data_IF_146920176111
#
_entry.id   IF_146920176111
#
_cell.length_a   1.000
_cell.length_b   1.000
_cell.length_c   1.000
_cell.angle_alpha   90.00
_cell.angle_beta   90.00
_cell.angle_gamma   90.00
#
_symmetry.space_group_name_H-M   'P 1'
#
loop_
_entity.id
_entity.type
_entity.pdbx_description
1 polymer ?
#
# COMPACT_ATOMS: atom_id res chain seq x y z
N UNK A 1 38.52 -37.08 -32.94
CA UNK A 1 38.90 -36.79 -32.21
C UNK A 1 39.35 -35.17 -32.16
N UNK A 2 39.19 -34.13 -31.90
CA UNK A 2 38.64 -32.28 -31.95
C UNK A 2 40.51 -32.37 -30.92
N UNK A 3 41.61 -31.56 -31.60
CA UNK A 3 42.42 -31.58 -30.74
C UNK A 3 42.18 -30.35 -29.55
N UNK A 4 43.51 -30.30 -28.76
CA UNK A 4 42.69 -29.43 -27.19
C UNK A 4 43.28 -27.89 -27.42
N UNK A 5 42.00 -26.92 -27.35
CA UNK A 5 42.02 -25.48 -27.34
C UNK A 5 42.95 -25.07 -26.02
N UNK A 6 44.42 -24.98 -26.44
CA UNK A 6 45.34 -24.53 -25.40
C UNK A 6 44.44 -23.00 -24.98
N UNK A 7 43.94 -23.03 -23.41
CA UNK A 7 43.98 -22.16 -22.49
C UNK A 7 44.86 -21.15 -22.55
N UNK A 8 45.02 -20.10 -23.06
CA UNK A 8 45.92 -19.28 -23.24
C UNK A 8 46.12 -18.46 -21.75
N UNK A 9 47.18 -18.62 -20.65
CA UNK A 9 47.12 -17.60 -19.80
C UNK A 9 46.79 -16.21 -20.15
N UNK A 10 46.06 -15.28 -19.92
CA UNK A 10 46.15 -13.53 -19.76
C UNK A 10 47.26 -12.96 -19.92
N UNK A 11 48.22 -12.97 -20.78
CA UNK A 11 48.88 -12.41 -20.99
C UNK A 11 48.49 -10.81 -21.41
N UNK A 12 48.62 -10.26 -20.50
CA UNK A 12 48.40 -8.43 -20.62
C UNK A 12 49.17 -7.89 -21.59
N UNK A 13 48.76 -8.18 -22.46
CA UNK A 13 49.61 -7.52 -23.61
C UNK A 13 49.55 -5.21 -23.68
N UNK A 14 50.50 -5.06 -23.19
CA UNK A 14 50.42 -3.73 -22.86
C UNK A 14 49.53 -2.69 -23.97
N UNK A 15 50.48 -2.80 -25.03
CA UNK A 15 50.04 -1.85 -26.34
C UNK A 15 48.42 -2.64 -27.00
N UNK A 16 47.57 -3.05 -26.53
CA UNK A 16 46.53 -3.77 -26.97
C UNK A 16 45.22 -2.77 -26.74
N UNK A 17 44.66 -1.55 -28.10
CA UNK A 17 43.67 -1.46 -27.99
C UNK A 17 42.54 -1.43 -27.00
N UNK A 18 42.22 -0.70 -26.16
CA UNK A 18 40.82 -1.15 -25.20
C UNK A 18 39.72 -1.05 -26.15
N UNK A 19 39.05 -2.26 -25.91
CA UNK A 19 38.02 -2.44 -26.27
C UNK A 19 37.09 -1.62 -25.53
N UNK A 20 36.03 -1.19 -26.16
CA UNK A 20 35.04 0.21 -25.41
C UNK A 20 34.58 0.19 -24.27
N UNK A 21 34.33 -1.07 -24.09
CA UNK A 21 33.94 -1.74 -22.76
C UNK A 21 35.06 -1.70 -21.33
N UNK A 22 36.22 -1.15 -21.92
CA UNK A 22 37.09 -1.48 -21.29
C UNK A 22 37.53 0.21 -21.07
N UNK A 23 37.47 1.75 -22.12
CA UNK A 23 37.30 2.79 -21.80
C UNK A 23 36.96 3.48 -20.61
N UNK A 24 35.54 2.66 -20.50
CA UNK A 24 35.21 2.95 -19.61
C UNK A 24 34.65 2.68 -18.53
N UNK A 25 35.52 1.77 -18.17
CA UNK A 25 35.13 0.54 -17.12
C UNK A 25 34.68 0.81 -15.68
N UNK A 26 35.15 1.60 -14.89
CA UNK A 26 34.51 2.26 -13.41
C UNK A 26 33.24 2.40 -14.03
N UNK A 27 32.61 3.43 -15.25
CA UNK A 27 31.18 4.24 -14.97
C UNK A 27 30.59 3.12 -15.28
N UNK A 28 30.97 1.60 -16.41
CA UNK A 28 29.77 0.69 -16.46
C UNK A 28 30.06 0.08 -14.73
N UNK A 29 31.37 -0.27 -14.53
CA UNK A 29 30.82 -0.84 -13.24
C UNK A 29 29.86 -0.16 -12.34
N UNK A 30 30.45 1.18 -11.73
CA UNK A 30 29.05 1.74 -11.26
C UNK A 30 27.33 1.95 -11.64
N UNK A 31 27.26 2.07 -12.94
CA UNK A 31 26.11 1.54 -13.23
C UNK A 31 25.59 0.31 -13.46
N UNK A 32 26.40 -0.53 -13.00
CA UNK A 32 25.86 -2.15 -13.27
C UNK A 32 25.50 -2.29 -11.22
N UNK A 33 26.52 -1.59 -10.64
CA UNK A 33 26.35 -2.03 -9.54
C UNK A 33 25.15 -1.19 -9.13
N UNK A 34 24.37 -0.09 -9.25
CA UNK A 34 23.79 0.86 -9.24
C UNK A 34 21.83 0.16 -9.71
N UNK A 35 22.34 -0.16 -10.90
CA UNK A 35 21.00 -1.20 -11.07
C UNK A 35 21.08 -2.16 -10.13
N UNK A 36 21.68 -3.13 -9.85
CA UNK A 36 21.82 -4.38 -9.30
C UNK A 36 21.08 -4.08 -7.71
N UNK A 37 21.69 -2.83 -7.30
CA UNK A 37 21.19 -2.48 -5.92
C UNK A 37 19.58 -1.96 -6.08
N UNK A 38 19.30 -1.57 -7.18
CA UNK A 38 18.19 -1.19 -7.35
C UNK A 38 16.76 -2.26 -7.31
N UNK A 39 17.60 -3.33 -8.78
CA UNK A 39 16.94 -4.36 -8.71
C UNK A 39 16.30 -5.62 -7.37
N UNK A 40 17.42 -5.63 -6.35
CA UNK A 40 16.81 -6.10 -4.74
C UNK A 40 16.38 -5.09 -3.80
N UNK A 41 15.90 -3.87 -4.60
CA UNK A 41 15.67 -2.62 -3.39
C UNK A 41 14.14 -3.12 -2.99
N UNK A 42 13.93 -4.42 -1.98
CA UNK A 42 12.58 -4.45 -1.60
C UNK A 42 11.29 -3.96 -1.09
N UNK A 43 10.94 -2.71 -2.42
CA UNK A 43 9.55 -2.21 -1.54
C UNK A 43 8.46 -2.83 -1.11
N UNK A 44 8.74 -3.18 0.36
CA UNK A 44 7.23 -3.82 0.68
C UNK A 44 6.07 -2.72 0.38
N UNK A 45 4.90 -3.65 -0.11
CA UNK A 45 3.37 -2.63 0.15
C UNK A 45 3.20 -1.97 1.81
N UNK A 46 2.63 -0.85 1.76
CA UNK A 46 1.97 -0.54 2.81
C UNK A 46 1.23 -1.40 3.82
N UNK A 47 1.03 -1.77 5.08
CA UNK A 47 0.44 -2.65 4.98
C UNK A 47 -0.67 -1.80 6.36
N UNK A 48 -0.55 -0.32 6.71
CA UNK A 48 -1.46 0.22 7.77
C UNK A 48 -1.58 1.40 7.40
N UNK A 49 -1.86 1.81 5.76
CA UNK A 49 -2.46 2.87 5.23
C UNK A 49 -2.59 3.86 5.89
N UNK A 50 -3.97 3.28 6.36
CA UNK A 50 -5.29 4.58 7.32
C UNK A 50 -4.46 4.71 9.11
N UNK A 51 -3.62 3.81 9.42
CA UNK A 51 -2.74 4.24 10.49
C UNK A 51 -1.38 4.99 10.53
N UNK A 52 -0.67 5.34 9.62
CA UNK A 52 0.45 5.87 9.00
C UNK A 52 -0.07 6.67 10.36
N UNK A 53 1.21 7.41 11.15
CA UNK A 53 1.39 8.42 12.04
C UNK A 53 2.13 9.59 10.62
N UNK A 54 2.12 10.84 10.93
CA UNK A 54 2.80 11.77 10.41
C UNK A 54 4.51 12.07 9.94
N UNK A 55 4.77 10.90 11.12
CA UNK A 55 6.69 11.03 11.00
C UNK A 55 6.92 10.18 9.83
N UNK A 56 5.85 8.96 9.70
CA UNK A 56 6.24 7.87 8.90
C UNK A 56 6.25 8.39 7.61
N UNK A 57 5.04 9.24 7.58
CA UNK A 57 5.07 9.66 6.04
C UNK A 57 6.08 10.53 5.91
N UNK A 58 6.45 11.31 6.58
CA UNK A 58 7.57 12.23 6.70
C UNK A 58 9.40 11.37 5.79
N UNK A 59 9.09 10.27 6.86
CA UNK A 59 10.33 9.40 6.90
C UNK A 59 10.36 8.62 5.14
N UNK A 60 9.19 8.02 4.62
CA UNK A 60 9.45 7.47 3.53
C UNK A 60 9.11 8.52 2.23
N UNK A 61 8.55 9.55 2.82
CA UNK A 61 8.73 10.47 1.55
C UNK A 61 10.28 11.41 1.17
N UNK A 62 10.61 11.02 2.21
CA UNK A 62 12.70 10.85 2.22
C UNK A 62 13.00 10.00 1.76
N UNK A 63 12.73 8.70 1.78
CA UNK A 63 13.34 7.37 1.64
C UNK A 63 12.16 6.47 1.14
N UNK A 64 12.35 6.34 -0.27
CA UNK A 64 11.21 4.78 -0.89
C UNK A 64 11.59 3.69 -0.03
N UNK A 65 13.03 3.48 0.40
CA UNK A 65 13.26 2.34 0.55
C UNK A 65 13.29 2.09 2.44
N UNK A 66 12.44 3.17 3.04
CA UNK A 66 12.36 3.08 4.35
C UNK A 66 11.27 2.46 4.83
N UNK A 67 11.20 0.71 5.27
CA UNK A 67 10.42 0.00 5.79
C UNK A 67 10.17 0.63 7.34
N UNK A 68 9.34 1.14 7.27
CA UNK A 68 8.89 1.98 8.23
C UNK A 68 7.41 1.31 8.49
N UNK A 69 7.68 0.49 9.13
CA UNK A 69 5.97 0.16 9.50
C UNK A 69 5.63 0.17 11.27
N UNK A 70 4.49 0.34 11.64
CA UNK A 70 3.94 0.22 12.58
C UNK A 70 4.47 -0.75 14.09
N UNK A 71 4.86 -1.34 14.69
CA UNK A 71 5.25 -2.12 15.58
C UNK A 71 3.77 -2.67 16.18
N UNK A 72 3.66 -3.91 16.37
CA UNK A 72 2.39 -4.50 16.13
C UNK A 72 1.50 -3.92 17.32
N UNK A 73 2.68 -3.95 19.01
CA UNK A 73 1.87 -2.98 19.78
C UNK A 73 1.38 -1.43 19.59
N UNK A 74 2.08 -0.90 18.33
CA UNK A 74 1.48 0.35 18.46
C UNK A 74 0.62 0.43 17.38
N UNK A 75 0.14 -0.42 16.21
CA UNK A 75 -1.14 -0.68 15.80
C UNK A 75 -2.08 -1.05 16.47
N UNK A 76 -1.83 -1.72 17.13
CA UNK A 76 -3.14 -2.07 18.37
C UNK A 76 -3.41 -1.60 18.76
N UNK A 77 -2.75 -0.73 19.72
CA UNK A 77 -3.01 0.59 20.57
C UNK A 77 -3.73 1.48 19.35
N UNK A 78 -3.56 2.36 18.53
CA UNK A 78 -4.13 3.03 17.74
C UNK A 78 -5.73 2.40 17.41
N UNK A 79 -5.12 1.14 16.80
CA UNK A 79 -6.93 0.62 16.67
C UNK A 79 -7.57 0.55 17.79
N UNK A 80 -6.84 0.49 19.16
CA UNK A 80 -8.47 0.38 19.76
C UNK A 80 -8.47 1.81 20.56
N UNK A 81 -7.65 2.55 20.01
CA UNK A 81 -8.54 4.18 20.66
C UNK A 81 -9.56 4.54 19.44
N UNK A 82 -9.00 4.58 18.06
CA UNK A 82 -9.95 4.69 17.16
C UNK A 82 -10.98 3.89 17.02
N UNK A 83 -11.64 2.36 17.54
CA UNK A 83 -12.68 1.73 18.27
C UNK A 83 -13.34 2.86 19.24
N UNK A 84 -12.75 2.87 20.40
CA UNK A 84 -13.82 4.01 21.37
C UNK A 84 -14.24 4.91 20.80
N UNK A 85 -13.19 5.98 20.22
CA UNK A 85 -13.53 7.31 19.44
C UNK A 85 -14.70 6.80 18.60
N UNK A 86 -15.09 5.86 17.94
CA UNK A 86 -15.83 5.92 17.56
C UNK A 86 -17.06 5.07 17.79
N UNK A 87 -17.01 4.41 19.38
CA UNK A 87 -18.35 3.88 19.94
C UNK A 87 -18.66 5.51 21.04
N UNK A 88 -17.60 6.18 21.14
CA UNK A 88 -18.00 7.30 21.88
C UNK A 88 -19.13 8.25 20.84
N UNK A 89 -18.66 8.59 19.99
CA UNK A 89 -19.16 9.57 18.40
C UNK A 89 -20.29 8.90 18.29
N UNK A 90 -20.74 7.22 17.63
CA UNK A 90 -21.92 6.39 17.79
C UNK A 90 -22.70 6.60 18.97
N UNK A 91 -22.26 6.91 20.46
CA UNK A 91 -23.45 6.72 21.56
C UNK A 91 -24.17 8.24 21.66
N UNK A 92 -23.13 9.18 20.99
CA UNK A 92 -23.88 10.54 20.64
C UNK A 92 -24.25 11.31 19.72
N UNK A 93 -24.17 10.56 18.94
CA UNK A 93 -25.28 10.86 18.07
C UNK A 93 -26.79 10.36 17.61
N UNK A 94 -26.82 9.57 18.56
CA UNK A 94 -28.16 9.56 18.93
C UNK A 94 -29.44 10.78 19.49
N UNK A 95 -28.77 11.62 19.65
CA UNK A 95 -29.19 12.91 19.74
C UNK A 95 -29.22 13.93 18.94
N UNK A 96 -29.41 13.77 17.53
CA UNK A 96 -29.14 14.47 16.93
C UNK A 96 -29.24 13.80 15.54
N UNK A 97 -30.96 13.82 15.15
CA UNK A 97 -31.59 14.30 13.85
C UNK A 97 -31.38 15.09 13.20
N UNK A 98 -29.97 15.72 12.57
CA UNK A 98 -29.93 16.21 11.28
C UNK A 98 -30.89 16.18 10.24
N UNK A 99 -32.25 16.54 10.17
CA UNK A 99 -32.70 16.84 8.90
C UNK A 99 -32.27 16.95 7.57
N UNK A 100 -32.45 15.98 6.36
CA UNK A 100 -31.70 15.86 5.47
C UNK A 100 -32.09 17.07 4.26
N UNK A 101 -31.42 17.77 4.46
CA UNK A 101 -30.98 18.92 3.23
C UNK A 101 -30.77 17.98 1.69
N UNK A 102 -31.97 17.52 1.25
CA UNK A 102 -31.86 17.38 -0.81
C UNK A 102 -30.70 18.21 -1.16
N UNK A 103 -30.26 18.38 -2.23
CA UNK A 103 -29.65 19.09 -3.35
C UNK A 103 -28.76 17.86 -4.11
N UNK A 104 -29.27 17.49 -5.01
CA UNK A 104 -29.15 16.52 -6.64
C UNK A 104 -27.37 16.13 -6.56
N UNK A 105 -26.92 15.28 -6.54
CA UNK A 105 -26.35 14.51 -7.83
C UNK A 105 -26.75 14.03 -8.80
N UNK A 106 -26.83 14.21 -9.94
CA UNK A 106 -27.21 13.27 -11.42
C UNK A 106 -26.40 11.70 -11.10
N UNK A 107 -28.17 11.18 -11.26
CA UNK A 107 -28.23 9.53 -11.44
C UNK A 107 -28.42 9.16 -12.80
N UNK A 108 -27.24 8.35 -13.30
CA UNK A 108 -28.10 7.56 -14.39
C UNK A 108 -28.75 6.48 -14.19
N UNK A 109 -29.46 6.77 -14.69
CA UNK A 109 -31.13 5.63 -15.01
C UNK A 109 -30.95 3.90 -15.12
N UNK A 110 -31.88 3.59 -13.75
CA UNK A 110 -32.89 2.73 -14.24
C UNK A 110 -32.58 1.06 -14.83
N UNK A 111 -33.13 -0.25 -14.45
CA UNK A 111 -34.26 -0.67 -15.22
C UNK A 111 -34.52 -1.42 -13.95
N UNK A 112 -35.53 -1.03 -14.09
CA UNK A 112 -37.30 -1.53 -12.30
C UNK A 112 -37.34 -3.42 -13.06
N UNK A 113 -37.69 -3.94 -12.02
CA UNK A 113 -38.98 -4.82 -12.42
C UNK A 113 -39.83 -4.93 -10.79
N UNK A 114 -41.15 -4.57 -11.05
CA UNK A 114 -42.21 -4.45 -9.69
C UNK A 114 -43.10 -5.20 -9.70
N UNK A 115 -43.19 -5.85 -8.04
CA UNK A 115 -44.35 -5.62 -7.63
C UNK A 115 -44.65 -5.69 -5.70
N UNK A 116 -45.98 -5.12 -5.38
CA UNK A 116 -45.28 -4.31 -4.13
C UNK A 116 -47.52 -5.86 -3.33
N UNK A 117 -47.65 -4.86 -2.11
CA UNK A 117 -47.66 -5.11 -1.29
C UNK A 117 -48.78 -5.59 -0.42
N UNK A 118 -48.66 -6.42 0.79
CA UNK A 118 -49.73 -6.12 1.71
C UNK A 118 -49.19 -6.76 2.78
N UNK A 119 -49.04 -6.44 4.47
CA UNK A 119 -49.76 -5.89 5.22
C UNK A 119 -50.40 -6.78 6.02
N UNK A 120 -50.07 -6.61 7.52
CA UNK A 120 -50.93 -7.02 8.59
C UNK A 120 -49.99 -6.81 9.49
N UNK A 121 -50.33 -5.63 9.97
CA UNK A 121 -50.16 -5.17 11.98
C UNK A 121 -50.79 -6.53 12.56
N UNK A 122 -50.13 -6.87 13.71
CA UNK A 122 -50.67 -7.23 15.15
C UNK A 122 -49.69 -7.05 16.50
N UNK A 123 -49.83 -5.87 16.68
CA UNK A 123 -49.28 -5.60 18.12
C UNK A 123 -50.32 -6.14 19.00
N UNK A 124 -49.97 -6.97 19.73
CA UNK A 124 -50.70 -7.05 20.88
C UNK A 124 -50.18 -7.14 22.59
N UNK A 125 -50.81 -6.63 23.51
CA UNK A 125 -49.41 -6.33 24.38
C UNK A 125 -50.34 -7.52 25.34
N UNK A 126 -49.06 -8.11 26.86
CA UNK A 126 -49.20 -7.81 27.79
C UNK A 126 -48.18 -8.05 28.60
N UNK A 127 -48.55 -7.37 29.85
CA UNK A 127 -46.92 -7.62 30.87
C UNK A 127 -47.71 -8.89 32.11
N UNK A 128 -47.12 -8.82 32.77
CA UNK A 128 -47.50 -9.01 34.45
C UNK A 128 -47.73 -10.60 35.01
N UNK A 129 -46.49 -11.18 35.09
CA UNK A 129 -46.25 -11.51 36.85
C UNK A 129 -45.38 -12.14 36.86
#
# INVERSE_FOLDING_TARGET
>A
MPPNAAVGAPGGKINRLRTELKKKLFKRQRVLIREWRLKHQVVRAVTDEGLITRHHLKKRASSARANITLSGKKRRKLLQQIRLVQKEKAAMEVEAPLKSARTSEPQPKSKKKTKAPQDVDMEDLEDKS
#
